data_IF_113920174595
#
_entry.id   IF_113920174595
#
_cell.length_a   1.000
_cell.length_b   1.000
_cell.length_c   1.000
_cell.angle_alpha   90.00
_cell.angle_beta   90.00
_cell.angle_gamma   90.00
#
_symmetry.space_group_name_H-M   'P 1'
#
loop_
_entity.id
_entity.type
_entity.pdbx_description
1 polymer ?
#
# COMPACT_ATOMS: atom_id res chain seq x y z
N UNK A 1 7.90 86.84 40.89
CA UNK A 1 7.46 86.06 40.03
C UNK A 1 8.12 84.91 39.41
N UNK A 2 8.41 83.71 40.09
CA UNK A 2 7.36 82.94 40.32
C UNK A 2 7.74 81.84 39.40
N UNK A 3 8.15 80.53 39.62
CA UNK A 3 7.61 78.91 39.01
C UNK A 3 8.62 78.37 37.75
N UNK A 4 8.80 77.42 37.73
CA UNK A 4 8.74 75.87 37.74
C UNK A 4 9.26 75.94 36.12
N UNK A 5 10.36 74.49 35.96
CA UNK A 5 10.35 73.48 35.71
C UNK A 5 9.49 72.88 34.63
N UNK A 6 9.94 72.37 33.44
CA UNK A 6 9.36 71.23 32.31
C UNK A 6 10.54 70.82 31.65
N UNK A 7 10.52 69.08 32.20
CA UNK A 7 11.55 68.22 32.12
C UNK A 7 11.39 67.17 30.81
N UNK A 8 11.56 67.58 29.59
CA UNK A 8 11.41 66.97 28.31
C UNK A 8 11.84 65.18 28.11
N UNK A 9 11.11 64.35 28.70
CA UNK A 9 11.72 62.86 28.72
C UNK A 9 11.23 62.60 27.11
N UNK A 10 11.67 62.00 26.54
CA UNK A 10 11.82 61.36 25.35
C UNK A 10 11.30 59.60 25.76
N UNK A 11 10.09 59.01 25.85
CA UNK A 11 10.01 57.72 25.63
C UNK A 11 9.92 57.35 24.55
N UNK A 12 11.07 56.19 24.12
CA UNK A 12 10.92 55.50 22.95
C UNK A 12 10.47 54.30 23.05
N UNK A 13 9.49 54.44 22.29
CA UNK A 13 8.61 53.30 22.85
C UNK A 13 8.61 52.13 21.31
N UNK A 14 9.82 51.41 21.80
CA UNK A 14 9.96 50.15 21.58
C UNK A 14 9.10 48.82 21.19
N UNK A 15 8.25 48.88 20.38
CA UNK A 15 7.28 47.28 19.97
C UNK A 15 8.21 46.34 19.68
N UNK A 16 8.47 45.41 20.60
CA UNK A 16 8.87 44.24 20.76
C UNK A 16 7.88 43.09 19.62
N UNK A 17 7.90 43.21 18.53
CA UNK A 17 7.08 41.54 17.72
C UNK A 17 7.97 40.32 18.50
N UNK A 18 7.60 39.73 19.07
CA UNK A 18 8.09 38.09 19.37
C UNK A 18 7.52 37.69 18.10
N UNK A 19 8.45 36.62 17.59
CA UNK A 19 8.47 35.56 16.50
C UNK A 19 7.49 34.66 17.28
N UNK A 20 6.58 34.17 16.57
CA UNK A 20 5.51 32.93 16.85
C UNK A 20 6.46 32.01 16.47
N UNK A 21 6.75 31.04 17.76
CA UNK A 21 7.94 29.91 17.86
C UNK A 21 7.19 29.24 17.16
N UNK A 22 6.79 28.62 15.72
CA UNK A 22 6.20 27.51 15.39
C UNK A 22 6.47 25.86 15.83
N UNK A 23 5.57 25.71 16.52
CA UNK A 23 6.01 24.37 17.28
C UNK A 23 5.34 23.19 16.06
N UNK A 24 6.29 22.15 16.34
CA UNK A 24 7.26 21.06 15.07
C UNK A 24 6.67 20.21 15.68
N UNK A 25 6.04 19.07 15.16
CA UNK A 25 6.04 17.93 15.67
C UNK A 25 6.91 17.20 14.35
N UNK A 26 7.28 15.67 15.00
CA UNK A 26 8.56 15.07 13.71
C UNK A 26 7.57 13.71 13.58
N UNK A 27 7.53 13.71 12.25
CA UNK A 27 7.25 12.08 11.13
C UNK A 27 7.83 11.30 10.88
N UNK A 28 7.90 10.48 10.34
CA UNK A 28 8.56 9.06 9.88
C UNK A 28 8.16 8.72 8.19
N UNK A 29 8.68 9.41 7.39
CA UNK A 29 8.70 8.82 6.29
C UNK A 29 9.62 7.23 5.40
N UNK A 30 9.43 6.79 4.70
CA UNK A 30 10.37 5.74 4.27
C UNK A 30 10.91 5.65 2.98
N UNK A 31 12.09 5.98 2.20
CA UNK A 31 12.79 5.55 1.34
C UNK A 31 13.48 4.65 0.92
N UNK A 32 13.92 4.42 -0.11
CA UNK A 32 14.52 3.38 -0.69
C UNK A 32 16.06 3.10 -0.73
N UNK A 33 16.99 2.73 -0.04
CA UNK A 33 18.42 2.04 -0.18
C UNK A 33 18.71 1.08 -0.22
N UNK A 34 19.87 0.50 -1.05
CA UNK A 34 20.55 -1.00 -1.06
C UNK A 34 19.41 -1.86 -0.95
N UNK A 35 17.76 -1.79 -1.74
CA UNK A 35 17.20 -2.49 -1.57
C UNK A 35 16.33 -3.30 -0.39
N UNK A 36 16.10 -1.46 1.18
CA UNK A 36 15.89 -1.73 2.11
C UNK A 36 15.28 -0.78 2.13
N UNK A 37 14.35 -0.26 3.38
CA UNK A 37 13.78 0.60 3.52
C UNK A 37 13.88 1.55 4.88
N UNK A 38 14.70 2.73 4.15
CA UNK A 38 15.32 4.09 5.68
C UNK A 38 14.19 4.83 6.04
N UNK A 39 13.53 4.63 7.38
CA UNK A 39 13.30 5.69 7.86
C UNK A 39 13.67 7.11 8.04
N UNK A 40 13.31 7.84 7.62
CA UNK A 40 13.49 9.81 7.80
C UNK A 40 12.59 10.20 8.35
N UNK A 41 13.28 11.10 9.00
CA UNK A 41 12.33 12.21 9.96
C UNK A 41 12.25 13.26 8.91
N UNK A 42 10.91 14.14 9.50
CA UNK A 42 9.83 15.08 8.22
C UNK A 42 9.57 15.67 9.33
N UNK A 43 9.59 17.37 9.81
CA UNK A 43 9.48 18.30 10.70
C UNK A 43 8.10 19.02 9.84
N UNK A 44 6.93 18.55 10.65
CA UNK A 44 5.63 19.37 10.44
C UNK A 44 5.14 20.32 11.43
N UNK A 45 4.23 21.18 10.90
CA UNK A 45 3.74 22.11 11.98
C UNK A 45 2.76 21.31 12.81
N UNK A 46 2.96 21.66 13.83
CA UNK A 46 2.30 21.19 15.24
C UNK A 46 0.75 20.59 14.95
N UNK A 47 0.18 21.86 14.22
CA UNK A 47 -1.40 21.80 14.08
C UNK A 47 -1.46 20.78 12.41
N UNK A 48 -0.59 20.12 11.96
CA UNK A 48 -0.92 19.13 11.25
C UNK A 48 -0.91 18.32 11.21
N UNK A 49 -2.05 17.07 10.90
CA UNK A 49 -1.79 15.96 10.50
C UNK A 49 -1.09 15.35 10.24
N UNK A 50 -0.73 13.81 11.25
CA UNK A 50 0.36 13.70 10.87
C UNK A 50 0.51 12.26 9.95
N UNK A 51 -0.43 11.73 9.64
CA UNK A 51 -1.07 11.25 8.77
C UNK A 51 -0.57 11.69 7.32
N UNK A 52 -1.35 12.66 6.68
CA UNK A 52 -1.70 13.62 5.83
C UNK A 52 -0.53 14.15 5.60
N UNK A 53 0.15 14.36 6.79
CA UNK A 53 1.74 15.10 5.91
C UNK A 53 2.79 14.13 5.92
N UNK A 54 2.98 13.21 6.66
CA UNK A 54 3.63 12.18 5.92
C UNK A 54 3.62 11.18 5.24
N UNK A 55 2.50 11.42 4.29
CA UNK A 55 2.07 11.04 3.02
C UNK A 55 2.45 12.17 2.27
N UNK A 56 1.83 13.44 2.59
CA UNK A 56 2.62 14.38 1.27
C UNK A 56 3.79 14.90 1.46
N UNK A 57 4.50 14.51 2.58
CA UNK A 57 6.18 14.68 2.65
C UNK A 57 7.00 13.30 2.03
N UNK A 58 6.22 12.26 1.90
CA UNK A 58 7.00 10.77 1.28
C UNK A 58 6.84 11.32 -0.17
N UNK A 59 5.73 11.81 -1.10
CA UNK A 59 5.24 12.04 -2.89
C UNK A 59 6.21 13.46 -3.02
N UNK A 60 6.44 13.80 -2.00
CA UNK A 60 7.67 14.90 -2.40
C UNK A 60 9.27 14.58 -2.34
N UNK A 61 9.38 13.55 -1.93
CA UNK A 61 10.86 13.00 -2.03
C UNK A 61 11.83 12.87 -1.52
N UNK A 62 13.10 11.97 -0.94
CA UNK A 62 14.32 12.61 -0.24
C UNK A 62 14.43 14.00 -1.12
N UNK A 63 15.42 14.78 0.05
CA UNK A 63 15.63 15.97 -0.18
C UNK A 63 17.40 15.54 -1.09
N UNK A 64 17.66 16.48 -1.41
CA UNK A 64 19.21 16.17 -2.43
C UNK A 64 20.33 15.77 -1.59
N UNK A 65 20.23 16.05 -0.46
CA UNK A 65 21.34 15.66 0.59
C UNK A 65 21.30 14.15 0.66
N UNK A 66 19.78 13.69 0.83
CA UNK A 66 19.28 12.24 1.26
C UNK A 66 19.61 11.29 -0.19
N UNK A 67 19.52 11.79 -1.40
CA UNK A 67 19.60 11.28 -2.58
C UNK A 67 20.99 11.42 -2.87
N UNK A 68 22.20 12.10 -2.30
CA UNK A 68 23.38 12.25 -2.69
C UNK A 68 23.95 11.00 -1.61
N UNK A 69 23.02 10.66 -0.50
CA UNK A 69 23.31 9.72 0.36
C UNK A 69 22.99 8.11 0.07
N UNK A 70 22.10 8.03 -1.14
CA UNK A 70 21.69 7.11 -2.02
C UNK A 70 20.72 6.70 -1.23
N UNK A 71 19.53 7.41 -0.88
CA UNK A 71 17.75 7.16 -1.06
C UNK A 71 17.26 7.66 -2.75
N UNK A 72 16.24 6.77 -2.66
CA UNK A 72 15.55 6.69 -3.45
C UNK A 72 14.00 6.86 -3.19
N UNK A 73 12.73 7.61 -3.79
CA UNK A 73 11.75 6.72 -4.02
C UNK A 73 11.62 6.18 -4.98
N UNK A 74 10.62 5.14 -4.54
CA UNK A 74 9.72 4.30 -5.73
C UNK A 74 8.43 4.88 -6.44
N UNK A 75 7.98 5.96 -6.02
CA UNK A 75 6.99 7.37 -6.35
C UNK A 75 7.72 7.91 -7.20
N UNK A 76 7.08 8.44 -8.77
CA UNK A 76 7.92 8.90 -9.66
C UNK A 76 7.66 10.68 -9.18
N UNK A 77 9.20 10.93 -9.27
CA UNK A 77 8.95 12.72 -9.16
C UNK A 77 7.80 13.38 -9.85
N UNK A 78 7.09 14.37 -9.24
CA UNK A 78 5.88 15.35 -9.75
C UNK A 78 4.65 14.54 -9.54
N UNK A 79 4.80 13.19 -8.63
CA UNK A 79 3.43 12.85 -8.00
C UNK A 79 2.69 13.42 -7.00
N UNK A 80 1.71 14.19 -6.97
CA UNK A 80 0.70 14.61 -5.98
C UNK A 80 -0.55 13.54 -5.32
N UNK A 81 -0.25 13.99 -4.24
CA UNK A 81 -1.74 13.01 -3.36
C UNK A 81 -3.25 14.05 -3.95
N UNK A 82 -4.15 13.48 -3.98
CA UNK A 82 -5.33 14.16 -4.71
C UNK A 82 -6.46 13.98 -3.48
N UNK A 83 -6.38 12.82 -2.70
CA UNK A 83 -7.28 12.49 -1.82
C UNK A 83 -6.91 11.48 -1.14
N UNK A 84 -6.73 11.80 0.70
CA UNK A 84 -6.42 10.69 1.31
C UNK A 84 -8.10 10.13 1.62
N UNK A 85 -8.59 9.27 2.43
CA UNK A 85 -10.05 8.55 2.56
C UNK A 85 -9.07 7.60 3.64
N UNK A 86 -9.96 7.61 5.27
CA UNK A 86 -10.24 6.87 5.95
C UNK A 86 -11.32 6.07 6.44
N UNK A 87 -11.33 5.25 6.17
CA UNK A 87 -12.71 4.41 6.76
C UNK A 87 -12.27 3.15 7.73
N UNK A 88 -12.48 3.79 9.57
CA UNK A 88 -11.73 3.11 10.15
C UNK A 88 -10.77 2.71 10.39
N UNK A 89 -10.03 1.47 9.92
CA UNK A 89 -8.33 1.34 9.88
C UNK A 89 -8.19 1.12 8.39
N UNK A 90 -9.11 1.25 7.53
CA UNK A 90 -8.77 0.99 5.98
C UNK A 90 -8.23 2.41 5.83
N UNK A 91 -7.19 2.74 4.64
CA UNK A 91 -6.65 3.61 4.09
C UNK A 91 -6.59 3.49 2.49
N UNK A 92 -7.25 4.50 1.83
CA UNK A 92 -7.51 4.97 0.11
C UNK A 92 -6.30 5.78 0.22
N UNK A 93 -5.62 5.53 -0.47
CA UNK A 93 -4.54 6.97 -1.25
C UNK A 93 -4.71 7.10 -2.65
N UNK A 94 -5.44 8.75 -3.21
CA UNK A 94 -6.06 8.85 -4.64
C UNK A 94 -4.45 9.83 -4.79
N UNK A 95 -3.80 9.26 -5.84
CA UNK A 95 -2.69 9.45 -6.68
C UNK A 95 -2.91 10.39 -7.59
N UNK A 96 -2.11 11.65 -8.01
CA UNK A 96 -2.67 11.98 -9.59
C UNK A 96 -1.39 10.85 -10.29
N UNK A 97 -1.97 11.18 -11.87
CA UNK A 97 -1.84 10.44 -12.92
C UNK A 97 -0.21 9.61 -12.77
N UNK A 98 0.28 10.71 -12.62
CA UNK A 98 1.89 10.65 -12.99
C UNK A 98 2.52 9.64 -12.48
N UNK A 99 1.93 8.97 -11.13
CA UNK A 99 2.44 7.81 -10.58
C UNK A 99 2.24 6.35 -11.33
N UNK A 100 1.37 6.26 -12.87
CA UNK A 100 1.38 5.80 -13.58
C UNK A 100 2.32 5.29 -14.42
N UNK A 101 2.68 6.20 -14.49
CA UNK A 101 4.00 6.55 -15.18
C UNK A 101 5.25 5.48 -15.27
N UNK A 102 5.71 4.45 -16.46
CA UNK A 102 6.35 3.79 -15.93
C UNK A 102 5.59 2.26 -15.30
N UNK A 103 4.80 2.52 -14.85
CA UNK A 103 4.35 1.46 -13.88
C UNK A 103 4.52 -0.36 -14.36
N UNK A 104 4.71 -1.01 -13.55
CA UNK A 104 5.47 -2.53 -13.48
C UNK A 104 5.03 -2.99 -12.30
N UNK A 105 5.13 -4.15 -12.14
CA UNK A 105 4.70 -5.09 -10.74
C UNK A 105 5.96 -4.46 -10.25
N UNK A 106 7.13 -4.64 -10.14
CA UNK A 106 8.23 -4.11 -9.43
C UNK A 106 8.16 -2.78 -8.66
N UNK A 107 7.62 -2.03 -9.80
CA UNK A 107 7.61 -0.44 -9.02
C UNK A 107 6.44 -0.32 -8.48
N UNK A 108 5.16 -1.19 -8.51
CA UNK A 108 3.84 -1.47 -8.10
C UNK A 108 3.72 -1.65 -6.50
N UNK A 109 5.00 -2.85 -6.55
CA UNK A 109 5.43 -3.30 -5.27
C UNK A 109 6.19 -2.40 -3.91
N UNK A 110 7.17 -2.11 -5.03
CA UNK A 110 7.55 -0.84 -4.55
C UNK A 110 6.94 0.36 -3.62
N UNK A 111 6.22 0.82 -4.22
CA UNK A 111 5.48 1.99 -4.33
C UNK A 111 4.50 1.63 -3.07
N UNK A 112 4.00 0.11 -3.11
CA UNK A 112 3.58 -0.38 -1.93
C UNK A 112 3.54 -0.57 -1.00
N UNK A 113 5.17 -0.88 -0.62
CA UNK A 113 5.87 -1.13 0.91
C UNK A 113 6.23 0.49 0.82
N UNK A 114 6.82 1.17 0.21
CA UNK A 114 7.22 2.57 0.84
C UNK A 114 6.06 3.20 1.39
N UNK A 115 5.06 3.03 0.81
CA UNK A 115 3.59 3.92 1.56
C UNK A 115 3.03 2.77 2.62
N UNK A 116 3.26 1.92 2.70
CA UNK A 116 3.16 1.07 3.91
C UNK A 116 4.15 1.26 5.07
N UNK A 117 5.03 1.29 4.48
CA UNK A 117 5.92 1.59 5.69
C UNK A 117 5.59 3.04 6.42
N UNK A 118 5.64 4.01 5.86
CA UNK A 118 5.51 5.12 6.35
C UNK A 118 4.46 4.78 6.90
N UNK A 119 3.34 4.74 6.45
CA UNK A 119 1.85 4.46 7.52
C UNK A 119 2.07 3.89 8.21
N UNK A 120 2.74 2.46 8.62
CA UNK A 120 2.97 1.97 9.89
C UNK A 120 3.44 2.73 10.68
N UNK A 121 4.49 3.74 10.41
CA UNK A 121 5.43 4.41 11.24
C UNK A 121 3.91 5.75 12.13
N UNK A 122 2.83 5.77 11.70
CA UNK A 122 1.90 6.37 12.02
C UNK A 122 0.57 5.52 12.74
N UNK A 123 1.10 4.48 12.64
CA UNK A 123 -0.16 3.40 13.91
C UNK A 123 -0.86 2.82 12.83
N UNK A 124 -1.06 3.26 11.44
CA UNK A 124 -1.97 2.36 10.72
C UNK A 124 -1.79 1.24 10.49
N UNK A 125 -2.69 0.52 10.60
CA UNK A 125 -2.67 -1.37 10.53
C UNK A 125 -3.81 -1.89 9.88
N UNK A 126 -4.63 -1.09 9.20
CA UNK A 126 -6.23 -1.73 8.19
C UNK A 126 -5.09 -1.62 6.78
N UNK A 127 -6.37 -2.10 6.07
CA UNK A 127 -6.09 -2.04 4.36
C UNK A 127 -5.67 -1.15 3.57
N UNK A 128 -4.68 -0.69 2.69
CA UNK A 128 -4.25 0.20 2.14
C UNK A 128 -4.80 -0.25 0.76
N UNK A 129 -5.51 0.87 -0.18
CA UNK A 129 -5.61 0.64 -1.43
C UNK A 129 -4.85 2.46 -1.85
N UNK A 130 -4.25 1.88 -3.29
CA UNK A 130 -3.48 3.05 -3.81
C UNK A 130 -4.47 3.40 -5.37
N UNK A 131 -4.49 3.88 -5.05
CA UNK A 131 -5.44 4.46 -6.81
C UNK A 131 -5.16 5.74 -7.42
N UNK A 132 -5.30 5.59 -8.41
CA UNK A 132 -5.16 7.25 -9.44
C UNK A 132 -6.65 7.30 -10.74
N UNK A 133 -6.92 8.34 -10.68
CA UNK A 133 -8.12 8.82 -11.59
C UNK A 133 -9.20 7.65 -10.71
N UNK A 134 -9.28 7.18 -9.34
CA UNK A 134 -10.63 6.34 -8.63
C UNK A 134 -10.38 5.37 -9.63
N UNK A 135 -9.31 4.43 -9.95
CA UNK A 135 -8.75 3.32 -9.87
C UNK A 135 -7.64 2.57 -9.39
N UNK A 136 -7.29 1.53 -9.17
CA UNK A 136 -6.47 0.82 -8.34
C UNK A 136 -5.28 1.18 -9.36
N UNK A 137 -4.07 1.12 -8.73
CA UNK A 137 -2.74 1.24 -9.39
C UNK A 137 -2.33 0.07 -10.05
N UNK A 138 -3.24 -1.30 -9.85
CA UNK A 138 -2.85 -2.52 -10.22
C UNK A 138 -3.70 -2.57 -11.40
N UNK A 139 -4.32 -2.24 -11.42
CA UNK A 139 -5.53 -2.11 -13.22
C UNK A 139 -5.10 -1.37 -13.85
N UNK A 140 -3.58 -0.68 -13.22
CA UNK A 140 -2.70 -0.25 -14.59
C UNK A 140 -1.66 -0.94 -15.27
N UNK A 141 -1.24 -1.95 -14.56
CA UNK A 141 -0.25 -2.63 -14.82
C UNK A 141 -0.81 -3.57 -16.70
N UNK A 142 0.57 -3.45 -17.46
CA UNK A 142 0.66 -4.78 -18.26
C UNK A 142 -0.48 -6.12 -18.44
N UNK A 143 -1.23 -6.14 -19.43
CA UNK A 143 -1.59 -7.66 -19.16
C UNK A 143 -0.30 -8.55 -19.48
N UNK A 144 -0.64 -9.79 -18.47
CA UNK A 144 0.60 -10.21 -18.30
C UNK A 144 -0.11 -11.26 -19.58
N UNK A 145 0.91 -12.33 -20.14
CA UNK A 145 0.62 -13.20 -21.60
C UNK A 145 -0.19 -14.29 -20.96
N UNK A 146 -1.33 -14.52 -21.50
CA UNK A 146 -1.67 -16.12 -20.90
C UNK A 146 -0.64 -17.00 -20.78
N UNK A 147 -0.58 -17.56 -19.72
CA UNK A 147 0.52 -18.76 -19.36
C UNK A 147 -0.49 -19.95 -20.13
N UNK A 148 0.26 -20.23 -20.88
CA UNK A 148 -0.54 -21.70 -21.55
C UNK A 148 -0.38 -22.88 -20.40
N UNK A 149 -1.63 -23.79 -20.52
CA UNK A 149 -1.13 -24.86 -18.94
C UNK A 149 0.33 -25.29 -19.69
N UNK A 150 0.83 -25.89 -18.77
CA UNK A 150 1.84 -26.27 -18.65
C UNK A 150 1.40 -27.63 -19.04
N UNK A 151 2.48 -28.45 -20.05
CA UNK A 151 2.06 -29.73 -20.80
C UNK A 151 1.65 -30.82 -19.68
N UNK A 152 0.82 -31.45 -19.60
CA UNK A 152 0.48 -32.27 -18.15
C UNK A 152 1.29 -33.78 -17.85
N UNK A 153 2.22 -32.93 -17.74
CA UNK A 153 3.94 -33.76 -16.79
C UNK A 153 3.16 -34.86 -15.77
N UNK A 154 1.84 -34.77 -15.59
CA UNK A 154 1.39 -36.10 -14.43
C UNK A 154 0.50 -37.23 -15.47
N UNK A 155 0.83 -37.26 -16.59
CA UNK A 155 0.31 -38.47 -17.60
C UNK A 155 1.74 -39.17 -18.36
N UNK A 156 3.05 -39.03 -17.83
CA UNK A 156 4.23 -39.77 -18.46
C UNK A 156 4.98 -39.90 -17.19
N UNK A 157 4.62 -40.04 -16.10
CA UNK A 157 5.33 -40.87 -15.17
C UNK A 157 5.33 -42.56 -15.50
N UNK A 158 6.53 -42.80 -16.08
CA UNK A 158 7.20 -44.21 -16.10
C UNK A 158 6.73 -44.59 -14.64
N UNK A 159 5.46 -45.85 -15.07
CA UNK A 159 4.95 -46.65 -13.90
C UNK A 159 5.84 -47.31 -13.05
N UNK A 160 6.39 -46.81 -11.94
CA UNK A 160 6.90 -47.25 -11.00
C UNK A 160 5.85 -48.13 -10.32
N UNK A 161 5.67 -49.13 -9.97
CA UNK A 161 4.76 -50.01 -9.60
C UNK A 161 4.32 -49.19 -7.97
N UNK A 162 3.04 -48.95 -7.75
CA UNK A 162 2.41 -48.49 -7.16
C UNK A 162 2.10 -49.63 -6.25
N UNK A 163 2.70 -50.08 -4.79
CA UNK A 163 1.93 -51.24 -4.38
C UNK A 163 0.40 -51.46 -4.29
N UNK A 164 0.09 -52.53 -4.39
CA UNK A 164 -1.58 -52.60 -5.03
C UNK A 164 -2.52 -52.11 -3.44
N UNK A 165 -2.23 -50.79 -2.99
CA UNK A 165 -2.64 -51.15 -1.52
C UNK A 165 -3.10 -49.35 -0.85
N UNK A 166 -2.29 -48.42 -2.01
CA UNK A 166 -1.69 -47.08 -1.15
C UNK A 166 -1.98 -46.26 -1.74
N UNK A 167 -2.83 -46.55 -3.44
CA UNK A 167 -2.90 -45.59 -4.11
C UNK A 167 -4.89 -45.17 -4.57
N UNK A 168 -5.75 -43.79 -3.79
CA UNK A 168 -6.84 -43.66 -4.67
C UNK A 168 -7.89 -43.83 -3.74
N UNK A 169 -7.88 -44.01 -2.32
CA UNK A 169 -9.00 -44.14 -1.30
C UNK A 169 -9.02 -42.75 -0.47
N UNK A 170 -8.07 -42.16 -0.63
CA UNK A 170 -8.23 -41.27 0.71
C UNK A 170 -9.10 -39.92 0.56
N UNK A 171 -9.60 -39.49 -0.81
CA UNK A 171 -10.08 -38.16 -1.06
C UNK A 171 -11.66 -39.29 -1.94
N UNK A 172 -11.68 -40.26 -2.16
CA UNK A 172 -13.23 -40.34 -3.08
C UNK A 172 -14.45 -40.23 -2.12
N UNK A 173 -15.23 -39.69 -2.49
CA UNK A 173 -16.16 -39.18 -2.16
C UNK A 173 -16.55 -37.93 -1.20
N UNK A 174 -15.07 -37.08 -1.03
CA UNK A 174 -14.78 -36.07 -0.41
C UNK A 174 -15.02 -34.68 -1.10
N UNK A 175 -15.79 -33.85 -0.39
CA UNK A 175 -16.17 -32.28 -1.27
C UNK A 175 -14.83 -31.30 -0.86
N UNK A 176 -13.72 -31.40 -1.71
CA UNK A 176 -12.94 -30.62 -1.74
C UNK A 176 -13.43 -28.87 -2.42
N UNK A 177 -13.08 -28.16 -1.82
CA UNK A 177 -13.58 -26.43 -2.35
C UNK A 177 -12.37 -26.08 -2.31
N UNK A 178 -11.61 -25.83 -3.43
CA UNK A 178 -10.52 -24.55 -3.96
C UNK A 178 -10.78 -23.25 -3.75
N UNK A 179 -12.13 -22.59 -3.60
CA UNK A 179 -12.68 -21.62 -3.46
C UNK A 179 -14.00 -20.93 -3.27
N UNK A 180 -14.69 -20.04 -2.22
CA UNK A 180 -16.31 -19.96 -1.47
C UNK A 180 -16.91 -20.26 -2.12
N UNK A 181 -17.19 -20.12 -3.62
CA UNK A 181 -18.37 -19.94 -4.81
C UNK A 181 -18.92 -21.36 -5.20
N UNK A 182 -17.90 -22.60 -5.49
CA UNK A 182 -18.57 -23.87 -5.96
C UNK A 182 -17.86 -25.07 -5.95
N UNK A 183 -18.62 -25.93 -5.10
CA UNK A 183 -17.88 -27.44 -4.78
C UNK A 183 -17.78 -28.03 -5.67
N UNK A 184 -16.47 -28.45 -5.75
CA UNK A 184 -16.58 -29.49 -6.96
C UNK A 184 -16.18 -31.25 -6.01
N UNK A 185 -16.64 -32.57 -6.37
CA UNK A 185 -16.78 -33.45 -5.92
C UNK A 185 -15.62 -34.20 -6.74
N UNK A 186 -14.79 -35.42 -6.16
CA UNK A 186 -14.00 -35.84 -6.87
C UNK A 186 -14.23 -37.17 -7.40
N UNK A 187 -15.07 -37.60 -8.56
CA UNK A 187 -15.61 -38.72 -8.83
C UNK A 187 -14.53 -39.90 -9.45
N UNK A 188 -13.72 -40.18 -8.65
CA UNK A 188 -12.97 -41.31 -9.11
C UNK A 188 -12.46 -42.21 -10.52
N UNK A 189 -11.53 -41.49 -11.06
CA UNK A 189 -11.33 -42.71 -12.37
C UNK A 189 -12.36 -42.39 -13.17
N UNK A 190 -11.63 -41.81 -14.81
CA UNK A 190 -11.99 -41.35 -15.89
C UNK A 190 -12.81 -39.66 -16.05
N UNK A 191 -12.29 -39.18 -16.48
CA UNK A 191 -12.96 -37.82 -16.76
C UNK A 191 -14.73 -37.63 -16.56
N UNK A 192 -14.35 -36.47 -15.90
CA UNK A 192 -15.94 -35.35 -15.44
C UNK A 192 -15.67 -34.95 -14.14
N UNK A 193 -15.26 -33.40 -14.53
CA UNK A 193 -15.78 -32.53 -13.52
C UNK A 193 -17.23 -32.19 -13.51
N UNK A 194 -18.21 -32.69 -12.54
CA UNK A 194 -19.95 -32.50 -12.47
C UNK A 194 -19.99 -31.48 -11.38
N UNK A 195 -20.54 -30.12 -12.01
CA UNK A 195 -21.43 -29.17 -11.36
C UNK A 195 -22.61 -29.94 -10.26
N UNK A 196 -22.63 -29.72 -8.58
CA UNK A 196 -23.26 -30.59 -7.77
C UNK A 196 -24.96 -29.57 -8.43
N UNK A 197 -25.23 -30.13 -9.53
CA UNK A 197 -26.85 -29.03 -9.19
C UNK A 197 -28.09 -30.54 -9.34
N UNK A 198 -28.75 -29.69 -7.95
CA UNK A 198 -30.15 -30.37 -8.12
C UNK A 198 -30.24 -31.67 -8.14
N UNK A 199 -31.02 -32.27 -7.15
CA UNK A 199 -31.33 -33.46 -6.08
C UNK A 199 -32.48 -33.13 -5.13
N UNK A 200 -33.54 -31.98 -5.75
CA UNK A 200 -34.81 -31.94 -5.17
C UNK A 200 -35.96 -32.11 -6.14
N UNK A 201 -36.48 -33.40 -6.01
CA UNK A 201 -37.51 -33.78 -6.71
C UNK A 201 -38.19 -34.93 -6.09
N UNK A 202 -39.06 -35.45 -4.99
CA UNK A 202 -40.52 -35.52 -5.42
C UNK A 202 -40.78 -37.05 -5.52
N UNK A 203 -40.64 -38.37 -4.61
CA UNK A 203 -42.65 -38.73 -3.88
C UNK A 203 -41.96 -40.14 -4.40
N UNK A 204 -42.96 -41.04 -3.50
CA UNK A 204 -43.69 -40.49 -1.99
C UNK A 204 -43.46 -40.92 -0.83
#
# INVERSE_FOLDING_TARGET
MSKTILRSIVVFASVLVLPAMAEVQTVRVFFWADGQLYGVARDLASDADPLAGSLHALVAGPTAVEEAGGLQSAIPAGTRIAQVQIVGDDVTVEFSMEVVGGLDDLRLESIFRQVRATLAAQEVSGSIKLTAAQKQLSAYLPVSKPVAPGPDAHLKGELLPIPAGAAGSALTGRKITLSPGHGLVWGGILLGLRAADHLLAAHP
#
